data_IF_912153108648
#
_entry.id   IF_912153108648
#
_cell.length_a   1.000
_cell.length_b   1.000
_cell.length_c   1.000
_cell.angle_alpha   90.00
_cell.angle_beta   90.00
_cell.angle_gamma   90.00
#
_symmetry.space_group_name_H-M   'P 1'
#
loop_
_entity.id
_entity.type
_entity.pdbx_description
1 polymer ?
#
# COMPACT_ATOMS: atom_id res chain seq x y z
N UNK A 1 -17.97 14.96 -7.28
CA UNK A 1 -16.76 15.68 -7.65
C UNK A 1 -16.02 13.78 -8.55
N UNK A 2 -15.87 13.81 -9.31
CA UNK A 2 -15.06 12.75 -9.73
C UNK A 2 -13.31 12.62 -9.60
N UNK A 3 -13.30 11.33 -8.91
CA UNK A 3 -11.84 11.19 -8.17
C UNK A 3 -11.25 11.46 -9.31
N UNK A 4 -9.99 12.13 -8.99
CA UNK A 4 -8.70 12.30 -10.32
C UNK A 4 -7.82 10.78 -10.13
N UNK A 5 -7.59 10.30 -11.19
CA UNK A 5 -7.02 8.73 -11.20
C UNK A 5 -5.85 9.08 -12.13
N UNK A 6 -4.98 8.61 -11.88
CA UNK A 6 -3.48 8.68 -12.49
C UNK A 6 -2.95 7.31 -13.13
N UNK A 7 -3.32 6.25 -12.77
CA UNK A 7 -3.04 5.29 -13.46
C UNK A 7 -4.51 4.27 -13.92
N UNK A 8 -4.55 3.08 -14.86
CA UNK A 8 -5.29 2.46 -15.30
C UNK A 8 -5.89 1.47 -13.71
N UNK A 9 -5.18 1.25 -12.70
CA UNK A 9 -5.65 0.51 -11.82
C UNK A 9 -5.72 1.25 -11.12
N UNK A 10 -6.08 2.43 -10.60
CA UNK A 10 -6.76 2.98 -9.62
C UNK A 10 -7.86 3.86 -9.92
N UNK A 11 -7.94 3.53 -11.35
CA UNK A 11 -9.65 4.36 -11.86
C UNK A 11 -10.86 4.05 -11.54
N UNK A 12 -11.06 3.14 -10.89
CA UNK A 12 -12.15 2.12 -10.84
C UNK A 12 -12.80 2.98 -9.53
N UNK A 13 -14.52 3.00 -9.55
CA UNK A 13 -14.91 3.33 -8.60
C UNK A 13 -16.38 2.53 -8.11
N UNK A 14 -16.86 2.09 -7.43
CA UNK A 14 -17.58 1.44 -6.92
C UNK A 14 -19.07 2.17 -6.44
N UNK A 15 -20.24 1.91 -7.22
CA UNK A 15 -21.18 3.02 -6.48
C UNK A 15 -21.87 2.11 -5.52
N UNK A 16 -21.74 2.90 -3.89
CA UNK A 16 -22.57 2.07 -3.02
C UNK A 16 -23.74 2.39 -2.74
N UNK A 17 -24.75 3.28 -3.20
CA UNK A 17 -26.13 3.61 -3.08
C UNK A 17 -26.56 2.04 -3.20
N UNK A 18 -26.20 1.77 -4.48
CA UNK A 18 -27.24 -0.18 -3.95
C UNK A 18 -27.17 -0.76 -3.16
N UNK A 19 -26.11 -0.49 -2.22
CA UNK A 19 -25.75 -1.60 -1.00
C UNK A 19 -26.29 -0.84 0.03
N UNK A 20 -26.03 0.58 -0.08
CA UNK A 20 -26.52 1.15 1.68
C UNK A 20 -28.11 0.84 1.44
N UNK A 21 -28.91 1.35 0.24
CA UNK A 21 -30.45 1.25 0.36
C UNK A 21 -30.86 -0.07 0.45
N UNK A 22 -30.32 -1.11 0.27
CA UNK A 22 -30.16 -2.64 0.94
C UNK A 22 -30.60 -2.66 2.15
N UNK A 23 -29.57 -2.43 2.69
CA UNK A 23 -29.28 -2.68 4.49
C UNK A 23 -29.88 -1.86 5.17
N UNK A 24 -30.40 -0.30 4.37
CA UNK A 24 -31.62 0.31 4.81
C UNK A 24 -33.13 -0.05 5.08
N UNK A 25 -33.27 -1.00 3.90
CA UNK A 25 -34.59 -1.57 3.93
C UNK A 25 -34.34 -2.67 4.93
N UNK A 26 -33.17 -3.22 4.84
CA UNK A 26 -33.06 -4.55 6.02
C UNK A 26 -33.16 -3.97 7.75
N UNK A 27 -32.63 -2.33 7.99
CA UNK A 27 -32.94 -2.00 8.99
C UNK A 27 -34.52 -1.73 9.07
N UNK A 28 -35.59 -1.06 8.47
CA UNK A 28 -36.51 -0.67 8.27
C UNK A 28 -37.60 -2.04 8.38
N UNK A 29 -37.08 -3.20 8.16
CA UNK A 29 -37.55 -4.31 8.08
C UNK A 29 -37.87 -5.01 9.74
N UNK A 30 -36.57 -4.97 10.65
CA UNK A 30 -36.08 -5.27 11.77
C UNK A 30 -36.90 -4.57 12.96
N UNK A 31 -36.98 -3.18 12.04
CA UNK A 31 -37.60 -2.32 13.22
C UNK A 31 -39.19 -2.62 13.21
N UNK A 32 -40.35 -3.04 11.88
CA UNK A 32 -41.50 -3.60 11.86
C UNK A 32 -41.58 -4.88 12.66
N UNK A 33 -40.65 -5.46 12.48
CA UNK A 33 -41.14 -6.68 13.64
C UNK A 33 -40.99 -6.37 15.11
N UNK A 34 -40.26 -5.95 15.57
CA UNK A 34 -40.16 -5.78 16.82
C UNK A 34 -41.18 -4.75 17.19
N UNK A 35 -41.87 -3.96 16.62
CA UNK A 35 -42.79 -3.11 16.65
C UNK A 35 -44.52 -3.61 17.14
N UNK A 36 -44.38 -4.96 16.25
CA UNK A 36 -45.83 -6.00 15.54
C UNK A 36 -45.66 -6.64 17.13
N UNK A 37 -44.26 -7.27 17.92
CA UNK A 37 -44.48 -7.88 18.74
C UNK A 37 -44.97 -6.61 20.26
N UNK A 38 -44.93 -5.73 20.41
CA UNK A 38 -45.45 -4.92 21.28
C UNK A 38 -46.76 -4.84 21.70
N UNK A 39 -47.50 -4.84 20.42
CA UNK A 39 -48.78 -4.64 20.13
C UNK A 39 -49.61 -5.61 20.40
N UNK A 40 -48.76 -6.83 20.28
CA UNK A 40 -49.93 -8.24 20.48
C UNK A 40 -49.63 -8.71 21.96
N UNK A 41 -49.02 -7.67 22.79
CA UNK A 41 -48.61 -8.05 24.43
C UNK A 41 -49.71 -7.25 25.65
N UNK A 42 -50.90 -7.03 25.05
CA UNK A 42 -51.70 -5.97 25.83
C UNK A 42 -53.32 -6.31 25.78
N UNK A 43 -53.28 -7.84 25.39
CA UNK A 43 -53.84 -8.96 25.75
C UNK A 43 -53.65 -10.09 26.31
N UNK A 44 -54.21 -10.37 27.58
CA UNK A 44 -53.49 -12.08 28.39
C UNK A 44 -52.66 -11.23 29.35
N UNK A 45 -52.99 -10.03 30.26
CA UNK A 45 -53.09 -11.01 31.97
C UNK A 45 -54.32 -11.74 32.11
N UNK A 46 -53.07 -12.93 32.29
CA UNK A 46 -53.38 -13.91 34.00
C UNK A 46 -52.36 -14.49 33.57
N UNK A 47 -51.99 -15.15 34.95
CA UNK A 47 -50.94 -16.70 35.34
C UNK A 47 -49.72 -17.03 35.42
N UNK A 48 -48.88 -17.18 36.18
CA UNK A 48 -47.53 -17.86 36.76
C UNK A 48 -46.69 -18.24 35.69
N UNK A 49 -45.53 -18.11 35.65
CA UNK A 49 -43.94 -18.52 36.06
C UNK A 49 -44.82 -20.06 35.64
N UNK A 50 -43.40 -20.40 34.87
CA UNK A 50 -42.84 -21.57 34.29
C UNK A 50 -41.85 -21.68 32.90
N UNK A 51 -40.91 -22.20 33.18
CA UNK A 51 -40.15 -22.31 32.28
C UNK A 51 -40.65 -23.19 31.18
N UNK A 52 -39.79 -22.54 29.58
CA UNK A 52 -39.47 -23.26 28.69
C UNK A 52 -38.11 -23.03 27.60
N UNK A 53 -37.34 -23.80 27.61
CA UNK A 53 -36.86 -24.69 27.02
C UNK A 53 -37.50 -24.81 25.27
N UNK A 54 -36.05 -24.14 25.08
CA UNK A 54 -35.97 -23.73 23.64
C UNK A 54 -36.16 -25.06 22.82
N UNK A 55 -37.49 -25.82 22.39
CA UNK A 55 -37.63 -27.11 21.67
C UNK A 55 -38.23 -25.62 20.34
N UNK A 56 -36.87 -26.77 19.16
CA UNK A 56 -37.09 -26.81 17.59
C UNK A 56 -38.19 -27.54 17.43
N UNK A 57 -39.19 -26.69 16.75
CA UNK A 57 -39.55 -27.14 15.44
C UNK A 57 -40.12 -26.13 14.75
N UNK A 58 -40.64 -25.87 13.53
CA UNK A 58 -41.50 -25.65 12.26
C UNK A 58 -42.48 -24.43 12.31
N UNK A 59 -41.76 -23.27 12.50
CA UNK A 59 -42.36 -22.49 11.35
C UNK A 59 -42.28 -21.46 11.76
N UNK A 60 -40.84 -20.79 11.18
CA UNK A 60 -40.30 -19.48 11.03
C UNK A 60 -39.77 -19.21 9.71
N UNK A 61 -40.66 -18.83 8.98
CA UNK A 61 -39.78 -18.17 7.68
C UNK A 61 -39.42 -17.13 8.31
N UNK A 62 -38.58 -16.98 9.18
CA UNK A 62 -37.30 -15.73 9.38
C UNK A 62 -37.14 -15.60 7.96
N UNK A 63 -37.29 -14.26 7.42
CA UNK A 63 -36.59 -13.90 6.25
C UNK A 63 -35.15 -14.02 6.24
N UNK A 64 -34.34 -14.45 5.38
CA UNK A 64 -32.67 -14.90 5.32
C UNK A 64 -32.58 -13.34 4.74
N UNK A 65 -32.23 -12.42 4.95
CA UNK A 65 -32.18 -11.10 4.19
C UNK A 65 -30.88 -11.37 3.86
N UNK A 66 -30.32 -12.39 3.69
CA UNK A 66 -28.67 -12.56 3.06
C UNK A 66 -28.57 -13.15 1.67
N UNK A 67 -30.17 -13.93 1.38
CA UNK A 67 -30.10 -14.48 0.11
C UNK A 67 -29.95 -13.40 -1.47
N UNK A 68 -30.23 -12.44 -1.41
CA UNK A 68 -29.80 -11.40 -2.33
C UNK A 68 -29.54 -10.33 -2.36
N UNK A 69 -28.07 -10.85 -2.17
CA UNK A 69 -27.45 -9.33 -2.41
C UNK A 69 -27.69 -8.15 -3.98
N UNK A 70 -27.59 -6.76 -3.58
CA UNK A 70 -27.83 -6.00 -4.53
C UNK A 70 -26.63 -6.12 -5.97
N UNK A 71 -27.29 -6.01 -6.30
CA UNK A 71 -26.51 -5.82 -8.10
C UNK A 71 -25.49 -4.54 -7.59
N UNK A 72 -24.20 -4.35 -7.80
CA UNK A 72 -23.21 -3.23 -7.64
C UNK A 72 -22.86 -2.91 -9.09
N UNK A 73 -23.05 -1.43 -9.24
CA UNK A 73 -22.05 -0.96 -10.40
C UNK A 73 -20.70 -0.79 -10.20
N UNK A 74 -19.91 -0.75 -11.11
CA UNK A 74 -18.49 -0.32 -11.25
C UNK A 74 -18.42 0.60 -12.20
N UNK A 75 -18.11 1.99 -12.18
CA UNK A 75 -17.54 2.95 -13.24
C UNK A 75 -15.99 2.53 -13.15
N UNK A 76 -15.54 2.77 -14.14
CA UNK A 76 -13.99 2.90 -14.94
C UNK A 76 -13.82 4.54 -15.20
N UNK A 77 -12.82 5.03 -15.00
CA UNK A 77 -12.85 6.21 -15.51
C UNK A 77 -11.75 6.38 -16.49
N UNK A 78 -10.82 5.34 -16.29
CA UNK A 78 -9.92 5.08 -17.50
C UNK A 78 -9.96 5.37 -18.80
N UNK A 79 -11.39 5.05 -19.06
CA UNK A 79 -12.09 5.19 -20.61
C UNK A 79 -12.91 3.70 -20.67
N UNK A 80 -12.13 3.00 -21.03
CA UNK A 80 -12.02 1.04 -20.93
C UNK A 80 -12.06 0.44 -20.11
N UNK A 81 -13.15 0.01 -19.19
CA UNK A 81 -13.15 -1.18 -18.71
C UNK A 81 -12.83 -2.53 -18.44
N UNK A 82 -12.54 -2.89 -19.86
CA UNK A 82 -11.65 -4.51 -19.97
C UNK A 82 -10.14 -3.85 -19.89
N UNK A 83 -9.75 -3.21 -20.94
CA UNK A 83 -8.70 -2.60 -20.52
C UNK A 83 -7.92 -2.23 -19.15
N UNK A 84 -8.48 -1.53 -18.47
CA UNK A 84 -8.28 -1.20 -16.96
C UNK A 84 -8.17 -2.24 -16.29
N UNK A 85 -9.44 -3.44 -16.37
CA UNK A 85 -9.50 -4.96 -15.30
C UNK A 85 -8.26 -5.69 -16.12
N UNK A 86 -7.79 -5.96 -17.32
CA UNK A 86 -6.94 -6.58 -17.89
C UNK A 86 -5.12 -5.92 -16.86
N UNK A 87 -5.25 -4.59 -17.02
CA UNK A 87 -3.91 -3.75 -16.20
C UNK A 87 -4.28 -4.73 -14.89
N UNK A 88 -5.34 -4.43 -14.09
CA UNK A 88 -5.53 -4.80 -13.06
C UNK A 88 -4.77 -6.01 -12.75
N UNK A 89 -5.33 -7.20 -13.29
CA UNK A 89 -5.18 -8.46 -13.24
C UNK A 89 -3.68 -9.49 -13.82
N UNK A 90 -2.77 -7.96 -14.61
CA UNK A 90 -1.99 -8.53 -15.22
C UNK A 90 -1.15 -7.70 -14.33
N UNK A 91 -1.22 -6.62 -13.31
CA UNK A 91 -0.37 -5.43 -12.55
C UNK A 91 0.59 -4.83 -13.87
N UNK A 92 -0.23 -4.46 -14.51
CA UNK A 92 0.14 -3.47 -15.48
C UNK A 92 0.10 -1.85 -15.33
N UNK A 93 1.12 -0.94 -15.34
CA UNK A 93 1.44 0.46 -14.60
C UNK A 93 0.69 1.11 -16.37
N UNK A 94 -0.51 1.52 -16.82
CA UNK A 94 -0.88 2.06 -17.79
C UNK A 94 -1.67 3.89 -17.28
N UNK A 95 -1.63 4.54 -18.05
CA UNK A 95 -2.12 5.94 -18.42
C UNK A 95 -2.37 6.68 -19.38
N UNK A 96 -3.15 6.98 -20.06
CA UNK A 96 -3.72 7.65 -21.09
C UNK A 96 -3.55 9.00 -21.10
N UNK A 97 -3.13 9.75 -20.08
CA UNK A 97 -2.98 11.34 -19.90
C UNK A 97 -2.04 11.52 -19.02
N UNK A 98 -0.36 11.21 -19.57
CA UNK A 98 0.70 11.05 -19.04
C UNK A 98 0.86 13.15 -18.36
N UNK A 99 0.58 13.79 -19.03
CA UNK A 99 0.35 14.97 -19.25
C UNK A 99 -0.46 15.75 -17.63
N UNK A 100 -1.21 15.10 -17.15
CA UNK A 100 -1.95 15.27 -16.27
C UNK A 100 -1.49 14.73 -14.82
N UNK A 101 -0.42 13.66 -14.69
CA UNK A 101 0.38 13.30 -13.88
C UNK A 101 1.30 14.38 -12.80
N UNK A 102 0.82 14.87 -11.63
CA UNK A 102 1.02 15.87 -11.04
C UNK A 102 2.43 15.04 -10.30
N UNK A 103 3.46 15.96 -9.13
CA UNK A 103 4.43 15.16 -9.17
C UNK A 103 4.17 14.13 -7.73
N UNK A 104 3.18 13.85 -7.64
CA UNK A 104 2.78 12.77 -6.56
C UNK A 104 2.48 11.45 -7.16
N UNK A 105 2.46 11.70 -8.68
CA UNK A 105 2.82 10.32 -9.84
C UNK A 105 3.60 9.47 -9.99
N UNK A 106 4.95 10.01 -9.54
CA UNK A 106 6.43 9.74 -9.26
C UNK A 106 6.30 8.57 -8.26
N UNK A 107 5.76 9.41 -6.97
CA UNK A 107 5.69 8.50 -6.26
C UNK A 107 5.02 7.06 -5.57
N UNK A 108 3.83 7.47 -6.44
CA UNK A 108 2.62 6.39 -7.14
C UNK A 108 2.90 5.92 -7.63
N UNK A 109 4.22 5.48 -8.66
CA UNK A 109 4.87 4.82 -9.86
C UNK A 109 5.61 4.16 -9.28
N UNK A 110 6.65 4.44 -8.23
CA UNK A 110 7.85 3.94 -7.64
C UNK A 110 6.63 2.86 -7.12
N UNK A 111 5.52 3.40 -6.06
CA UNK A 111 4.85 2.71 -5.06
C UNK A 111 4.07 1.33 -5.97
N UNK A 112 3.42 1.63 -7.48
CA UNK A 112 3.23 -0.08 -7.89
C UNK A 112 4.48 -0.37 -8.04
N UNK A 113 5.87 0.08 -9.06
CA UNK A 113 6.75 -1.09 -9.09
C UNK A 113 7.47 -2.21 -7.80
N UNK A 114 7.23 -1.15 -6.49
CA UNK A 114 7.84 -1.78 -5.34
C UNK A 114 6.32 -3.12 -5.22
N UNK A 115 5.13 -3.28 -5.51
CA UNK A 115 4.36 -3.86 -5.20
C UNK A 115 4.17 -5.30 -6.49
N UNK A 116 5.21 -4.82 -7.31
CA UNK A 116 5.33 -5.75 -8.78
C UNK A 116 4.37 -5.28 -9.95
N UNK A 117 4.05 -4.24 -9.88
CA UNK A 117 3.65 -4.08 -11.36
C UNK A 117 5.09 -3.45 -12.51
N UNK A 118 4.03 -3.26 -13.43
CA UNK A 118 5.49 -3.43 -14.24
C UNK A 118 4.62 -2.43 -15.66
N UNK A 119 5.74 -1.37 -16.02
CA UNK A 119 4.88 -0.40 -17.20
C UNK A 119 4.59 -1.08 -18.45
N UNK A 120 3.26 -0.65 -18.93
CA UNK A 120 3.21 -1.45 -20.24
C UNK A 120 2.85 -0.21 -21.24
N UNK A 121 3.50 -0.35 -22.00
CA UNK A 121 4.14 0.31 -23.43
C UNK A 121 2.60 0.25 -24.03
N UNK A 122 1.76 1.33 -23.94
CA UNK A 122 0.39 1.95 -24.44
C UNK A 122 0.72 3.01 -26.00
N UNK A 123 2.34 3.13 -26.55
CA UNK A 123 2.75 3.66 -27.03
C UNK A 123 3.66 5.02 -26.14
N UNK A 124 3.79 5.05 -25.43
CA UNK A 124 5.10 5.69 -24.26
C UNK A 124 5.76 4.70 -23.90
N UNK A 125 6.98 4.59 -24.17
CA UNK A 125 7.84 4.07 -23.46
C UNK A 125 8.27 4.59 -21.78
N UNK A 126 8.63 3.21 -21.28
CA UNK A 126 8.87 3.78 -19.77
C UNK A 126 9.42 4.66 -19.12
N UNK A 127 10.64 4.64 -20.03
CA UNK A 127 12.15 5.71 -19.62
C UNK A 127 11.25 7.12 -19.72
N UNK A 128 10.52 7.39 -20.98
CA UNK A 128 9.37 8.68 -21.12
C UNK A 128 8.71 9.05 -20.46
N UNK A 129 7.84 8.05 -19.89
CA UNK A 129 7.11 8.56 -18.68
C UNK A 129 8.02 8.71 -17.35
N UNK A 130 8.90 8.26 -16.90
CA UNK A 130 9.73 8.19 -15.89
C UNK A 130 10.39 10.12 -15.69
N UNK A 131 10.62 10.30 -17.38
CA UNK A 131 11.15 11.58 -17.19
C UNK A 131 10.33 12.49 -17.04
N UNK A 132 8.88 12.50 -17.76
CA UNK A 132 8.07 13.22 -17.29
C UNK A 132 8.20 13.24 -15.79
N UNK A 133 7.45 12.49 -15.66
CA UNK A 133 7.24 12.20 -13.62
C UNK A 133 8.21 12.41 -13.18
N UNK A 134 9.66 12.83 -13.47
CA UNK A 134 10.77 13.32 -12.87
C UNK A 134 10.51 14.92 -12.88
N UNK A 135 10.64 15.00 -13.71
CA UNK A 135 10.18 16.23 -14.27
C UNK A 135 9.06 17.13 -13.07
N UNK A 136 8.17 16.34 -13.76
CA UNK A 136 6.87 17.28 -12.58
C UNK A 136 7.11 16.84 -11.28
N UNK A 137 7.95 16.02 -10.80
CA UNK A 137 8.36 15.91 -9.40
C UNK A 137 9.01 17.21 -8.56
N UNK A 138 9.95 17.20 -9.76
CA UNK A 138 10.86 18.95 -9.23
C UNK A 138 10.10 20.26 -9.39
N UNK A 139 9.27 20.24 -10.74
CA UNK A 139 8.52 21.28 -10.68
C UNK A 139 7.35 21.45 -9.60
N UNK A 140 6.80 20.72 -9.04
CA UNK A 140 5.40 20.58 -8.21
C UNK A 140 6.25 20.70 -6.51
N UNK A 141 7.48 20.02 -6.21
CA UNK A 141 8.15 20.51 -5.09
C UNK A 141 9.68 20.65 -5.24
N UNK A 142 9.71 22.38 -5.69
CA UNK A 142 10.99 22.96 -5.82
C UNK A 142 11.86 22.89 -4.51
N UNK A 143 11.04 22.70 -3.33
CA UNK A 143 12.30 22.88 -2.44
C UNK A 143 12.47 22.10 -1.73
N UNK A 144 13.34 21.63 -1.13
CA UNK A 144 14.15 20.13 -0.76
C UNK A 144 13.39 20.18 0.52
N UNK A 145 12.93 21.21 1.59
CA UNK A 145 11.92 20.75 2.55
C UNK A 145 10.31 19.95 2.33
N UNK A 146 9.65 20.31 1.72
CA UNK A 146 8.49 20.38 0.50
C UNK A 146 8.94 18.62 0.43
N UNK A 147 9.88 18.50 -0.46
CA UNK A 147 10.06 17.37 -0.81
C UNK A 147 10.39 16.16 0.43
N UNK A 148 11.16 16.59 1.38
CA UNK A 148 11.28 15.85 2.67
C UNK A 148 9.66 15.29 3.17
N UNK A 149 8.99 16.49 3.48
CA UNK A 149 7.46 16.79 4.12
C UNK A 149 6.81 15.50 3.07
N UNK A 150 6.83 15.68 2.06
CA UNK A 150 6.03 14.57 1.00
C UNK A 150 6.36 13.48 0.71
N UNK A 151 7.84 13.42 0.81
CA UNK A 151 8.24 11.56 1.06
C UNK A 151 7.93 10.91 2.46
N UNK A 152 7.90 11.80 4.14
CA UNK A 152 7.45 11.14 5.03
C UNK A 152 6.14 11.22 5.12
N UNK A 153 5.22 12.18 4.27
CA UNK A 153 3.85 11.72 4.64
C UNK A 153 3.68 10.82 3.52
N UNK A 154 4.54 10.77 2.62
CA UNK A 154 3.58 9.53 1.78
C UNK A 154 4.22 8.33 2.27
N UNK A 155 5.03 7.99 3.52
CA UNK A 155 5.72 6.65 3.38
C UNK A 155 5.04 6.19 4.76
N UNK A 156 4.45 7.55 5.58
CA UNK A 156 3.73 7.07 7.05
C UNK A 156 2.11 6.22 6.29
N UNK A 157 1.67 7.14 5.28
CA UNK A 157 0.47 6.56 4.94
C UNK A 157 0.05 5.28 4.23
N UNK A 158 1.29 4.99 3.03
CA UNK A 158 1.22 3.74 2.72
C UNK A 158 1.93 2.64 3.23
N UNK A 159 2.83 2.79 4.06
CA UNK A 159 3.68 1.73 4.60
C UNK A 159 3.76 1.50 6.00
N UNK A 160 2.66 1.78 6.54
CA UNK A 160 2.55 1.57 8.20
C UNK A 160 3.98 1.69 9.23
N UNK A 161 3.75 0.76 10.08
CA UNK A 161 5.40 0.40 10.76
C UNK A 161 6.20 -0.33 10.07
N UNK A 162 6.30 -0.47 8.43
CA UNK A 162 6.45 -1.58 8.22
C UNK A 162 8.02 -0.82 7.60
N UNK A 163 8.99 -0.67 8.14
CA UNK A 163 10.45 0.14 7.91
C UNK A 163 11.14 -0.43 6.78
N UNK A 164 10.96 -1.89 6.94
CA UNK A 164 11.64 -2.71 5.38
C UNK A 164 11.32 -2.41 3.87
N UNK A 165 10.14 -2.05 3.83
CA UNK A 165 9.43 -1.87 2.85
C UNK A 165 9.32 -0.22 2.41
N UNK A 166 9.73 0.52 3.54
CA UNK A 166 10.00 1.94 3.36
C UNK A 166 11.20 1.96 3.01
N UNK A 167 12.14 1.21 3.35
CA UNK A 167 13.64 0.95 3.06
C UNK A 167 13.75 0.62 1.46
N UNK A 168 13.10 -0.41 0.78
CA UNK A 168 12.94 -0.88 -0.76
C UNK A 168 12.23 0.29 -1.31
N UNK A 169 11.39 0.99 -0.95
CA UNK A 169 10.50 1.68 -1.70
C UNK A 169 11.41 3.29 -2.05
N UNK A 170 12.48 4.16 -0.94
CA UNK A 170 13.07 4.33 -1.30
C UNK A 170 14.55 4.16 -1.84
N UNK A 171 15.40 2.77 -1.73
CA UNK A 171 15.73 2.62 -3.39
C UNK A 171 15.26 2.58 -4.65
N UNK A 172 13.83 2.07 -4.33
CA UNK A 172 13.46 2.10 -6.17
C UNK A 172 13.05 3.78 -6.43
N UNK A 173 13.00 4.26 -5.32
CA UNK A 173 12.43 6.33 -6.13
C UNK A 173 14.10 7.00 -6.63
N UNK A 174 15.00 6.24 -5.66
CA UNK A 174 16.49 6.43 -5.65
C UNK A 174 17.20 6.33 -7.07
N UNK A 175 16.90 5.12 -7.37
CA UNK A 175 17.20 4.58 -8.86
C UNK A 175 16.57 5.20 -9.74
N UNK A 176 14.94 5.50 -10.07
CA UNK A 176 14.04 6.13 -10.80
C UNK A 176 14.82 7.58 -11.26
N UNK A 177 14.95 8.12 -10.32
CA UNK A 177 15.21 9.77 -9.94
C UNK A 177 17.05 9.54 -10.61
N UNK A 178 17.69 8.37 -10.28
CA UNK A 178 18.87 8.58 -10.77
C UNK A 178 18.96 8.31 -12.30
N UNK A 179 18.09 7.27 -12.79
CA UNK A 179 18.42 7.08 -14.14
C UNK A 179 17.53 8.19 -15.05
N UNK A 180 16.48 8.81 -14.51
CA UNK A 180 15.67 9.85 -15.49
C UNK A 180 15.38 10.93 -15.47
N UNK A 181 16.65 11.38 -14.85
CA UNK A 181 16.92 13.02 -14.84
C UNK A 181 17.74 13.06 -15.88
N UNK A 182 17.16 13.97 -16.71
CA UNK A 182 18.37 15.19 -17.54
C UNK A 182 18.96 16.10 -16.60
N UNK A 183 20.35 16.32 -17.30
CA UNK A 183 21.18 16.82 -16.54
C UNK A 183 21.10 18.17 -16.03
N UNK A 184 19.85 18.93 -16.45
CA UNK A 184 19.54 19.99 -16.50
C UNK A 184 19.59 20.65 -14.83
N UNK A 185 19.13 19.89 -14.13
CA UNK A 185 19.14 20.46 -12.57
C UNK A 185 19.86 19.11 -11.68
N UNK A 186 21.15 19.61 -11.73
CA UNK A 186 22.02 18.47 -10.98
C UNK A 186 21.81 18.49 -9.98
N UNK A 187 22.11 19.37 -9.49
CA UNK A 187 21.97 20.22 -8.08
C UNK A 187 21.00 20.13 -7.17
N UNK A 188 20.06 19.98 -7.50
CA UNK A 188 18.57 19.60 -6.99
C UNK A 188 18.79 18.31 -7.26
N UNK A 189 18.60 17.86 -8.14
CA UNK A 189 18.76 16.38 -8.27
C UNK A 189 19.51 15.48 -7.11
N UNK A 190 20.86 16.27 -6.86
CA UNK A 190 21.85 15.37 -5.86
C UNK A 190 21.66 15.71 -4.60
N UNK A 191 20.56 16.97 -4.28
CA UNK A 191 20.02 17.50 -3.31
C UNK A 191 19.14 16.29 -2.79
N UNK A 192 18.09 15.89 -3.75
CA UNK A 192 17.38 15.29 -3.37
C UNK A 192 17.49 13.28 -2.97
N UNK A 193 18.58 13.21 -4.34
CA UNK A 193 19.11 11.88 -4.16
C UNK A 193 20.10 11.60 -2.71
N UNK A 194 20.48 12.95 -2.24
CA UNK A 194 21.08 12.71 -1.20
C UNK A 194 20.14 12.00 0.16
N UNK A 195 18.66 13.15 0.23
CA UNK A 195 17.96 13.29 1.23
C UNK A 195 17.35 11.81 1.36
N UNK A 196 17.18 11.13 0.27
CA UNK A 196 16.59 9.97 -0.09
C UNK A 196 17.56 8.46 0.40
N UNK A 197 18.39 9.29 0.81
CA UNK A 197 20.12 8.30 0.78
C UNK A 197 20.02 8.47 2.85
N UNK A 198 19.61 9.18 3.09
CA UNK A 198 20.04 9.57 4.45
C UNK A 198 18.59 9.03 4.75
N UNK A 199 17.45 9.14 4.65
CA UNK A 199 15.75 8.74 4.84
C UNK A 199 16.61 6.87 4.79
N UNK A 200 16.69 6.32 3.85
CA UNK A 200 16.99 4.74 3.19
C UNK A 200 17.89 4.68 4.71
N UNK A 201 18.81 4.76 4.75
CA UNK A 201 20.20 4.72 5.87
C UNK A 201 19.23 4.69 7.27
N UNK A 202 18.55 5.71 7.33
CA UNK A 202 17.90 5.76 8.77
C UNK A 202 16.61 4.52 8.96
N UNK A 203 15.94 3.71 8.04
CA UNK A 203 15.15 3.08 8.30
C UNK A 203 15.94 1.82 8.02
N UNK A 204 16.99 1.60 7.41
CA UNK A 204 17.80 0.62 8.00
C UNK A 204 18.61 0.42 9.16
N UNK A 205 18.84 1.30 9.86
CA UNK A 205 19.58 1.06 10.57
C UNK A 205 18.63 0.63 12.06
N UNK A 206 17.30 1.34 11.89
CA UNK A 206 16.12 0.76 13.02
C UNK A 206 16.02 -0.98 12.35
N UNK A 207 15.89 -1.36 11.62
CA UNK A 207 15.91 -2.40 11.17
C UNK A 207 17.28 -3.56 11.77
N UNK A 208 18.52 -3.28 11.75
CA UNK A 208 19.54 -3.76 12.50
C UNK A 208 19.16 -3.30 14.20
N UNK A 209 19.21 -2.72 14.49
CA UNK A 209 18.88 -2.27 15.95
C UNK A 209 17.68 -3.24 16.67
N UNK A 210 16.19 -3.38 15.64
CA UNK A 210 15.21 -4.61 16.23
C UNK A 210 15.36 -6.03 16.22
N UNK A 211 16.41 -6.33 14.71
CA UNK A 211 17.45 -7.79 14.84
C UNK A 211 18.02 -7.90 16.50
N UNK A 212 18.77 -6.95 16.12
CA UNK A 212 19.88 -7.16 17.51
C UNK A 212 19.52 -7.16 18.83
N UNK A 213 17.75 -6.54 19.26
CA UNK A 213 16.93 -6.70 20.22
C UNK A 213 16.73 -8.28 20.53
N UNK A 214 15.69 -8.95 19.40
CA UNK A 214 15.38 -9.70 19.27
C UNK A 214 16.25 -11.02 19.65
N UNK A 215 17.53 -11.19 19.05
CA UNK A 215 18.77 -11.72 19.08
C UNK A 215 19.25 -12.17 20.46
N UNK A 216 19.26 -11.15 21.31
CA UNK A 216 19.61 -10.79 23.17
C UNK A 216 18.57 -11.44 23.19
N UNK A 217 17.50 -12.19 23.28
CA UNK A 217 16.13 -12.16 24.10
C UNK A 217 16.09 -13.51 23.72
N UNK A 218 17.18 -14.86 22.89
CA UNK A 218 16.18 -15.80 22.14
C UNK A 218 17.92 -16.14 22.42
N UNK A 219 17.63 -17.69 22.60
CA UNK A 219 18.67 -18.60 23.22
C UNK A 219 19.49 -18.54 21.69
N UNK A 220 20.91 -18.75 21.69
CA UNK A 220 21.99 -18.71 20.43
C UNK A 220 21.94 -20.04 20.06
N UNK A 221 21.16 -20.21 18.78
CA UNK A 221 21.53 -21.13 17.68
C UNK A 221 21.89 -20.40 16.84
N UNK A 222 22.48 -21.04 16.64
CA UNK A 222 24.03 -21.00 14.96
C UNK A 222 23.07 -21.11 14.23
N UNK A 223 22.08 -20.62 13.43
CA UNK A 223 21.94 -20.24 12.02
C UNK A 223 22.83 -19.40 10.95
N UNK A 224 23.61 -20.06 10.49
CA UNK A 224 23.87 -19.27 9.42
C UNK A 224 22.66 -18.61 8.18
N UNK A 225 22.54 -17.27 8.86
CA UNK A 225 21.28 -16.00 8.08
C UNK A 225 21.94 -15.72 6.67
N UNK A 226 21.72 -16.52 5.79
CA UNK A 226 21.70 -16.15 4.62
C UNK A 226 20.77 -14.79 4.54
N UNK A 227 21.58 -13.66 4.34
CA UNK A 227 20.75 -12.67 3.67
C UNK A 227 19.72 -12.80 2.49
N UNK A 228 18.20 -13.06 2.48
CA UNK A 228 18.00 -13.09 1.64
C UNK A 228 18.24 -13.24 0.16
N UNK A 229 18.97 -13.25 -0.48
CA UNK A 229 19.52 -13.13 -1.81
C UNK A 229 18.62 -13.40 -2.44
N UNK A 230 18.31 -12.26 -3.73
CA UNK A 230 17.32 -12.92 -5.04
C UNK A 230 15.77 -12.44 -4.83
N UNK A 231 15.14 -11.52 -4.79
CA UNK A 231 14.54 -11.05 -5.61
C UNK A 231 14.83 -10.31 -6.35
N UNK A 232 15.48 -10.71 -7.53
CA UNK A 232 15.66 -9.89 -8.99
C UNK A 232 14.45 -8.93 -9.36
N UNK A 233 15.22 -7.39 -9.19
CA UNK A 233 14.85 -6.58 -9.93
C UNK A 233 15.56 -6.89 -10.94
N UNK A 234 15.06 -7.40 -12.26
CA UNK A 234 16.03 -7.91 -13.91
C UNK A 234 16.38 -5.89 -13.82
N UNK A 235 17.07 -5.55 -12.98
CA UNK A 235 17.26 -3.95 -13.55
C UNK A 235 18.97 -3.94 -13.44
N UNK A 236 19.78 -4.89 -14.13
CA UNK A 236 20.71 -4.47 -14.32
C UNK A 236 21.63 -3.63 -13.79
N UNK A 237 22.17 -4.66 -12.63
CA UNK A 237 23.63 -4.52 -12.00
C UNK A 237 24.94 -3.61 -12.72
N UNK A 238 24.76 -2.09 -11.81
CA UNK A 238 26.07 -1.42 -12.15
C UNK A 238 26.77 -1.51 -10.70
N UNK A 239 28.18 -1.73 -11.03
CA UNK A 239 28.83 -2.00 -9.97
C UNK A 239 29.13 -1.28 -8.50
N UNK A 240 28.26 -0.26 -8.35
CA UNK A 240 28.42 0.68 -7.40
C UNK A 240 28.25 0.57 -6.46
N UNK A 241 27.19 -0.48 -6.19
CA UNK A 241 26.42 -0.64 -4.71
C UNK A 241 27.34 -1.91 -3.59
N UNK A 242 28.15 -2.37 -4.42
CA UNK A 242 28.78 -3.23 -3.48
C UNK A 242 30.09 -2.82 -2.81
N UNK A 243 30.45 -1.34 -3.42
CA UNK A 243 31.73 -0.30 -2.81
C UNK A 243 31.07 0.11 -2.03
N UNK A 244 29.64 0.96 -2.12
CA UNK A 244 28.80 1.33 -0.81
C UNK A 244 29.08 0.86 0.04
N UNK A 245 28.46 -0.53 0.31
CA UNK A 245 27.95 -1.73 0.98
C UNK A 245 29.62 -1.72 1.95
N UNK A 246 30.49 -1.57 1.11
CA UNK A 246 32.03 -2.14 1.56
C UNK A 246 32.40 -0.64 2.69
N UNK A 247 32.15 0.46 1.94
CA UNK A 247 32.63 1.46 2.72
C UNK A 247 31.41 2.09 3.96
N UNK A 248 30.17 1.57 4.52
CA UNK A 248 29.35 1.73 5.26
C UNK A 248 29.20 0.70 6.10
N UNK A 249 30.03 -0.59 5.88
CA UNK A 249 29.85 -1.74 6.91
C UNK A 249 30.35 -1.18 8.31
N UNK A 250 30.18 -1.38 9.41
CA UNK A 250 30.03 -1.14 10.72
C UNK A 250 31.34 -2.19 11.13
N UNK A 251 32.62 -1.77 11.93
CA UNK A 251 33.28 -2.44 12.17
C UNK A 251 33.02 -3.59 12.85
N UNK A 252 32.89 -4.91 12.59
CA UNK A 252 33.15 -5.75 13.50
C UNK A 252 34.14 -6.02 15.10
N UNK A 253 33.28 -5.74 16.27
CA UNK A 253 33.63 -5.84 17.63
C UNK A 253 34.39 -6.91 17.88
N UNK A 254 35.60 -6.89 17.81
CA UNK A 254 37.11 -7.96 18.07
C UNK A 254 36.28 -8.18 19.72
N UNK A 255 35.50 -9.31 20.01
CA UNK A 255 35.42 -9.46 21.47
C UNK A 255 37.02 -10.74 21.59
N UNK A 256 37.86 -9.71 22.29
CA UNK A 256 38.95 -10.28 22.62
C UNK A 256 38.72 -11.11 24.24
N UNK A 257 38.86 -12.37 23.68
CA UNK A 257 38.80 -13.23 25.16
C UNK A 257 39.82 -13.38 26.00
N UNK A 258 40.09 -12.52 27.19
CA UNK A 258 41.64 -12.95 28.06
C UNK A 258 41.29 -14.23 28.51
N UNK A 259 42.01 -15.28 28.36
CA UNK A 259 42.50 -16.06 28.93
C UNK A 259 43.43 -16.13 30.36
N UNK A 260 42.77 -15.86 31.37
CA UNK A 260 43.99 -16.05 32.34
C UNK A 260 44.76 -17.23 32.65
N UNK A 261 45.73 -17.62 32.64
CA UNK A 261 47.02 -18.27 33.64
C UNK A 261 47.77 -17.73 34.39
#
# INVERSE_FOLDING_TARGET
>A
MKRQFQFSVDSFQILLDPLLDHYEQIYKYQQQTNKKQIHNHNQYHHHSKQQYEYNSTKNNRYLSPLHHLPTISVECVYGSFESALTHLNRRLIATTSPERICGGGLLKYCLLLTRGYRPYDNGIASWQLEKLMCSRFFIDYADINEQEYKLLSFLSSHFSNDDSAKYRYLLQLRLIIERSTVCLMAHERNLTLTLIAQLATDYYYRLCDEYNTYSLNGETTTAEVTVPNSITIDVIYHNEWDEWKSLHTPPKKQIQSQQDN
#
